data_IF_231853647359
#
_entry.id   IF_231853647359
#
_cell.length_a   1.000
_cell.length_b   1.000
_cell.length_c   1.000
_cell.angle_alpha   90.00
_cell.angle_beta   90.00
_cell.angle_gamma   90.00
#
_symmetry.space_group_name_H-M   'P 1'
#
loop_
_entity.id
_entity.type
_entity.pdbx_description
1 polymer ?
#
# COMPACT_ATOMS: atom_id res chain seq x y z
N UNK A 1 -32.11 -28.78 -2.98
CA UNK A 1 -33.10 -28.02 -2.94
C UNK A 1 -32.63 -26.60 -3.21
N UNK A 2 -33.26 -25.45 -3.68
CA UNK A 2 -33.20 -24.25 -3.94
C UNK A 2 -32.41 -23.76 -2.70
N UNK A 3 -32.65 -23.42 -1.49
CA UNK A 3 -32.31 -23.56 -0.27
C UNK A 3 -30.70 -23.57 -0.13
N UNK A 4 -30.73 -25.33 0.03
CA UNK A 4 -28.66 -25.94 0.04
C UNK A 4 -28.20 -25.29 -1.02
N UNK A 5 -28.28 -24.75 -2.45
CA UNK A 5 -27.38 -24.17 -3.62
C UNK A 5 -27.54 -22.58 -2.55
N UNK A 6 -28.34 -22.11 -2.14
CA UNK A 6 -28.21 -20.57 -1.77
C UNK A 6 -27.53 -20.74 -0.57
N UNK A 7 -27.59 -22.07 0.41
CA UNK A 7 -26.50 -21.46 1.20
C UNK A 7 -25.26 -22.58 0.92
N UNK A 8 -24.70 -22.63 -0.04
CA UNK A 8 -23.37 -23.17 -0.59
C UNK A 8 -23.08 -21.88 -0.99
N UNK A 9 -23.49 -21.00 -1.82
CA UNK A 9 -23.12 -19.67 -2.38
C UNK A 9 -23.09 -18.84 -1.05
N UNK A 10 -23.53 -18.63 -0.07
CA UNK A 10 -23.75 -18.06 1.31
C UNK A 10 -21.86 -18.61 1.95
N UNK A 11 -21.80 -19.92 1.95
CA UNK A 11 -20.65 -20.02 2.82
C UNK A 11 -19.57 -20.04 1.80
N UNK A 12 -19.45 -20.09 0.77
CA UNK A 12 -18.25 -19.95 -0.43
C UNK A 12 -18.08 -18.34 0.17
N UNK A 13 -18.79 -17.35 -0.41
CA UNK A 13 -19.17 -16.41 0.14
C UNK A 13 -18.40 -15.67 1.79
N UNK A 14 -18.57 -16.22 2.61
CA UNK A 14 -17.82 -16.32 3.74
C UNK A 14 -16.55 -16.57 4.02
N UNK A 15 -16.42 -17.58 2.98
CA UNK A 15 -14.61 -18.30 2.94
C UNK A 15 -14.02 -17.52 2.02
N UNK A 16 -14.30 -16.97 1.28
CA UNK A 16 -13.68 -15.70 0.27
C UNK A 16 -13.21 -14.38 0.89
N UNK A 17 -14.54 -13.98 2.07
CA UNK A 17 -13.83 -13.10 3.00
C UNK A 17 -13.34 -12.97 4.00
N UNK A 18 -13.17 -14.78 4.17
CA UNK A 18 -12.29 -15.19 5.89
C UNK A 18 -10.69 -15.09 5.06
N UNK A 19 -10.42 -15.51 3.50
CA UNK A 19 -9.54 -15.94 2.92
C UNK A 19 -9.26 -14.45 2.14
N UNK A 20 -9.78 -13.26 2.38
CA UNK A 20 -9.51 -12.10 1.92
C UNK A 20 -7.83 -11.41 2.80
N UNK A 21 -7.24 -11.76 2.11
CA UNK A 21 -5.93 -11.45 2.26
C UNK A 21 -6.23 -9.97 1.81
N UNK A 22 -5.85 -9.10 2.62
CA UNK A 22 -5.99 -7.38 2.75
C UNK A 22 -4.33 -7.48 2.60
N UNK A 23 -4.11 -6.88 1.43
CA UNK A 23 -2.59 -6.46 0.74
C UNK A 23 -2.73 -5.12 1.18
N UNK A 24 -1.33 -4.70 2.19
CA UNK A 24 -0.82 -3.74 2.40
C UNK A 24 -1.21 -2.22 1.16
N UNK A 25 -1.84 -1.53 1.41
CA UNK A 25 -1.96 -0.20 0.26
C UNK A 25 -0.68 0.67 0.67
N UNK A 26 0.05 0.45 -0.21
CA UNK A 26 1.32 1.72 -0.16
C UNK A 26 1.25 3.15 -0.06
N UNK A 27 -0.15 3.16 -1.18
CA UNK A 27 -0.85 5.25 -0.86
C UNK A 27 -0.60 5.51 0.80
N UNK A 28 -1.84 4.58 1.29
CA UNK A 28 -2.51 4.56 2.77
C UNK A 28 -1.06 4.61 4.13
N UNK A 29 -0.57 3.94 3.88
CA UNK A 29 0.86 3.78 4.34
C UNK A 29 1.78 4.69 4.12
N UNK A 30 1.64 5.05 3.05
CA UNK A 30 3.26 6.79 2.68
C UNK A 30 2.15 7.73 3.23
N UNK A 31 0.82 7.65 3.16
CA UNK A 31 0.47 8.77 4.36
C UNK A 31 0.49 8.87 5.59
N UNK A 32 0.53 7.67 6.52
CA UNK A 32 0.73 8.01 7.96
C UNK A 32 1.80 7.76 8.06
N UNK A 33 2.84 7.78 7.11
CA UNK A 33 4.43 7.64 7.18
C UNK A 33 4.72 9.42 7.59
N UNK A 34 3.70 9.84 6.74
CA UNK A 34 3.74 11.63 6.72
C UNK A 34 3.57 12.53 8.15
N UNK A 35 2.81 11.61 8.94
CA UNK A 35 2.27 12.34 10.24
C UNK A 35 3.39 12.64 11.35
N UNK A 36 3.61 13.56 11.30
CA UNK A 36 4.75 13.99 12.18
C UNK A 36 4.51 13.74 14.03
N UNK A 37 5.47 13.90 14.53
CA UNK A 37 5.23 13.20 16.23
C UNK A 37 5.48 14.22 16.77
N UNK A 38 4.85 14.13 18.03
CA UNK A 38 5.17 15.70 19.22
C UNK A 38 6.89 16.09 19.30
N UNK A 39 7.41 15.07 19.24
CA UNK A 39 8.91 15.70 18.77
C UNK A 39 9.63 16.08 17.76
N UNK A 40 10.13 16.92 17.86
CA UNK A 40 10.79 17.68 16.33
C UNK A 40 11.39 16.47 15.77
N UNK A 41 11.22 16.75 14.37
CA UNK A 41 12.08 16.11 13.44
C UNK A 41 11.68 14.28 12.89
N UNK A 42 10.91 13.98 13.32
CA UNK A 42 10.21 12.54 13.71
C UNK A 42 9.04 12.11 12.96
N UNK A 43 9.09 10.97 12.52
CA UNK A 43 7.17 11.09 11.70
C UNK A 43 6.61 9.80 13.58
N UNK A 44 5.20 10.33 13.55
CA UNK A 44 4.20 9.21 14.44
C UNK A 44 4.66 8.19 14.53
N UNK A 45 4.93 7.47 13.28
CA UNK A 45 4.51 6.06 12.93
C UNK A 45 5.69 5.62 11.94
N UNK A 46 7.12 5.27 12.64
CA UNK A 46 7.96 5.13 12.01
C UNK A 46 8.16 3.88 11.53
N UNK A 47 7.22 2.63 11.50
CA UNK A 47 7.05 1.36 11.17
C UNK A 47 6.86 1.63 10.00
N UNK A 48 5.97 2.58 9.49
CA UNK A 48 5.38 3.07 8.12
C UNK A 48 6.06 3.11 7.24
N UNK A 49 7.35 3.90 7.48
CA UNK A 49 8.35 4.88 6.96
C UNK A 49 9.47 3.99 6.55
N UNK A 50 9.79 3.06 7.74
CA UNK A 50 10.58 1.71 7.35
C UNK A 50 9.59 1.06 6.31
N UNK A 51 8.26 1.00 5.59
CA UNK A 51 7.54 -0.18 4.90
C UNK A 51 7.70 0.35 3.71
N UNK A 52 7.72 1.71 3.91
CA UNK A 52 8.14 2.72 2.55
C UNK A 52 9.43 2.53 1.91
N UNK A 53 10.88 2.01 2.99
CA UNK A 53 11.57 1.77 2.30
C UNK A 53 11.94 0.65 2.02
N UNK A 54 11.62 -0.40 2.77
CA UNK A 54 12.01 -1.75 2.54
C UNK A 54 11.27 -2.31 1.29
N UNK A 55 9.98 -1.78 0.84
CA UNK A 55 9.14 -2.44 -0.22
C UNK A 55 9.67 -1.80 -1.71
N UNK A 56 10.48 -0.79 -1.80
CA UNK A 56 10.31 -0.35 -3.28
C UNK A 56 11.01 -1.29 -3.91
N UNK A 57 10.13 -1.59 -5.21
CA UNK A 57 10.91 -2.34 -6.15
C UNK A 57 11.92 -1.93 -6.66
N UNK A 58 12.64 -2.74 -7.48
CA UNK A 58 13.83 -2.81 -8.08
C UNK A 58 13.86 -1.58 -9.55
N UNK A 59 12.55 -1.52 -10.09
CA UNK A 59 11.71 -0.56 -11.45
C UNK A 59 11.34 0.80 -10.33
N UNK A 60 11.75 1.09 -8.99
CA UNK A 60 11.38 2.12 -8.46
C UNK A 60 10.12 2.22 -8.16
N UNK A 61 8.99 1.28 -8.68
CA UNK A 61 7.40 1.12 -8.37
C UNK A 61 7.55 0.42 -6.68
N UNK A 62 5.94 0.88 -6.40
CA UNK A 62 5.17 0.31 -5.15
C UNK A 62 4.11 -0.72 -5.27
N UNK A 63 4.10 -1.08 -6.62
CA UNK A 63 2.73 -1.95 -6.49
C UNK A 63 3.07 -2.77 -7.58
N UNK A 64 2.34 -3.56 -7.48
CA UNK A 64 2.34 -4.90 -8.30
C UNK A 64 1.83 -4.40 -9.69
N UNK A 65 1.86 -4.19 -10.49
CA UNK A 65 0.85 -4.12 -11.59
C UNK A 65 1.12 -5.23 -13.02
N UNK A 66 0.50 -6.25 -12.67
CA UNK A 66 0.70 -7.19 -13.15
C UNK A 66 -0.59 -7.43 -13.96
N UNK A 67 -1.46 -6.71 -14.17
CA UNK A 67 -2.42 -6.00 -15.41
C UNK A 67 -2.28 -4.51 -15.48
N UNK A 68 -2.37 -4.29 -16.85
CA UNK A 68 -2.63 -3.06 -18.01
C UNK A 68 -3.41 -2.15 -17.91
N UNK A 69 -4.50 -2.62 -16.30
CA UNK A 69 -5.87 -1.62 -16.56
C UNK A 69 -5.64 -0.35 -16.25
N UNK A 70 -6.47 0.64 -16.91
CA UNK A 70 -5.73 2.30 -16.74
C UNK A 70 -6.14 2.71 -15.18
N UNK A 71 -6.98 2.14 -14.44
CA UNK A 71 -7.14 2.38 -13.12
C UNK A 71 -6.11 1.96 -12.31
N UNK A 72 -5.67 0.78 -12.74
CA UNK A 72 -4.65 0.06 -11.56
C UNK A 72 -3.29 0.94 -11.69
N UNK A 73 -2.90 1.56 -13.21
CA UNK A 73 -1.84 2.50 -13.59
C UNK A 73 -2.16 3.79 -12.73
N UNK A 74 -2.86 4.14 -12.53
CA UNK A 74 -3.53 5.43 -12.02
C UNK A 74 -3.18 5.29 -10.76
N UNK A 75 -3.80 4.04 -9.90
CA UNK A 75 -3.86 4.17 -8.37
C UNK A 75 -2.05 3.60 -8.43
N UNK A 76 -1.15 3.35 -9.26
CA UNK A 76 0.28 2.91 -9.11
C UNK A 76 1.04 3.90 -9.17
N UNK A 77 0.85 5.08 -9.71
CA UNK A 77 1.62 6.58 -10.02
C UNK A 77 0.74 7.29 -8.46
N UNK A 78 -0.16 7.34 -8.24
CA UNK A 78 -0.62 8.05 -6.86
C UNK A 78 0.42 7.30 -5.43
N UNK A 79 0.21 5.86 -5.54
CA UNK A 79 1.07 5.12 -4.75
C UNK A 79 2.43 5.54 -4.55
N UNK A 80 2.90 5.54 -5.77
CA UNK A 80 4.52 5.57 -5.74
C UNK A 80 4.51 7.21 -5.18
N UNK A 81 4.68 8.25 -5.58
CA UNK A 81 4.34 9.45 -5.51
C UNK A 81 4.12 9.81 -3.91
N UNK A 82 2.91 9.22 -3.48
CA UNK A 82 3.29 9.19 -2.08
C UNK A 82 4.30 8.71 -1.26
N UNK A 83 4.82 7.67 -1.48
CA UNK A 83 5.53 7.03 -1.33
C UNK A 83 6.79 8.07 -1.64
N UNK A 84 7.03 8.22 -2.29
CA UNK A 84 8.44 9.37 -2.38
C UNK A 84 8.18 10.98 -2.05
N UNK A 85 7.08 11.47 -1.82
CA UNK A 85 6.60 12.23 -0.95
C UNK A 85 7.02 12.41 0.90
N UNK A 86 6.76 10.46 1.05
CA UNK A 86 6.68 10.57 2.10
C UNK A 86 8.49 9.97 2.58
N UNK A 87 9.33 9.78 1.97
CA UNK A 87 10.66 9.78 1.70
C UNK A 87 11.53 10.83 1.64
N UNK A 88 10.69 12.27 1.28
CA UNK A 88 11.64 13.18 0.97
C UNK A 88 11.06 14.01 2.40
N UNK A 89 9.88 13.98 2.71
CA UNK A 89 9.45 14.88 3.61
C UNK A 89 10.44 14.49 5.05
N UNK A 90 11.38 13.32 5.40
CA UNK A 90 11.75 13.25 5.97
C UNK A 90 13.25 13.19 5.98
N UNK A 91 13.99 13.35 4.67
CA UNK A 91 15.02 13.45 4.07
C UNK A 91 15.56 11.84 4.38
N UNK A 92 15.26 10.94 3.83
CA UNK A 92 15.07 10.03 4.09
C UNK A 92 15.22 9.12 2.55
N UNK A 93 16.46 8.13 2.30
CA UNK A 93 16.32 7.74 0.83
C UNK A 93 16.25 8.26 -0.24
N UNK A 94 17.60 9.60 -0.31
CA UNK A 94 18.05 9.72 -1.43
C UNK A 94 18.43 9.26 -2.45
N UNK A 95 18.72 8.12 -2.12
CA UNK A 95 19.39 7.35 -3.34
C UNK A 95 17.62 6.53 -4.11
N UNK A 96 16.85 6.84 -3.37
CA UNK A 96 15.42 6.17 -3.83
C UNK A 96 14.63 7.48 -4.81
N UNK A 97 14.79 8.69 -4.17
CA UNK A 97 14.28 9.56 -4.88
C UNK A 97 15.12 10.36 -6.59
N UNK A 98 16.25 9.74 -6.88
CA UNK A 98 17.34 9.82 -8.48
C UNK A 98 16.81 9.04 -9.30
N UNK A 99 16.03 7.86 -8.76
CA UNK A 99 16.07 7.05 -9.78
C UNK A 99 14.64 7.01 -10.81
#
# INVERSE_FOLDING_TARGET
>A
GHQEDMNLRMNGMKEMFRNLEVSISAYDTAWVAMIPSSSAGSPLFPQCLNWVLENQRRDGSFDDLHDEHPCLLRSSLTSTLACVLALKKWNVGDKYIEK
#
